data_IF_782219385505
#
_entry.id   IF_782219385505
#
_cell.length_a   1.000
_cell.length_b   1.000
_cell.length_c   1.000
_cell.angle_alpha   90.00
_cell.angle_beta   90.00
_cell.angle_gamma   90.00
#
_symmetry.space_group_name_H-M   'P 1'
#
loop_
_entity.id
_entity.type
_entity.pdbx_description
1 polymer ?
#
# COMPACT_ATOMS: atom_id res chain seq x y z
N UNK A 1 40.41 37.25 40.48
CA UNK A 1 40.76 36.84 39.69
C UNK A 1 39.91 35.34 39.11
N UNK A 2 40.19 34.46 40.40
CA UNK A 2 39.52 33.18 40.02
C UNK A 2 38.11 32.71 40.23
N UNK A 3 37.48 33.53 40.42
CA UNK A 3 36.01 33.83 40.29
C UNK A 3 35.60 34.37 39.05
N UNK A 4 36.79 35.18 38.32
CA UNK A 4 35.83 35.67 36.91
C UNK A 4 36.20 34.56 36.09
N UNK A 5 36.83 33.72 36.09
CA UNK A 5 37.65 32.86 35.44
C UNK A 5 36.68 31.55 35.30
N UNK A 6 36.04 31.47 36.51
CA UNK A 6 34.91 30.46 37.08
C UNK A 6 33.47 30.94 35.79
N UNK A 7 33.00 32.28 36.01
CA UNK A 7 31.80 32.71 35.28
C UNK A 7 32.28 32.67 33.85
N UNK A 8 33.51 32.97 33.28
CA UNK A 8 33.65 32.68 31.76
C UNK A 8 33.74 31.34 31.62
N UNK A 9 34.22 30.30 31.78
CA UNK A 9 34.23 28.94 31.74
C UNK A 9 32.51 28.69 31.93
N UNK A 10 31.71 28.96 32.64
CA UNK A 10 30.48 28.34 32.72
C UNK A 10 29.89 28.85 31.60
N UNK A 11 29.96 30.25 31.21
CA UNK A 11 29.15 30.93 30.02
C UNK A 11 29.52 30.04 28.68
N UNK A 12 30.76 29.75 28.58
CA UNK A 12 31.19 29.21 27.57
C UNK A 12 30.23 27.80 27.64
N UNK A 13 30.53 26.55 28.42
CA UNK A 13 29.91 25.51 28.48
C UNK A 13 28.03 25.91 28.48
N UNK A 14 27.44 27.03 28.50
CA UNK A 14 26.43 27.10 28.31
C UNK A 14 26.35 27.45 26.86
N UNK A 15 26.81 28.15 26.31
CA UNK A 15 27.13 28.43 24.88
C UNK A 15 27.32 27.32 24.11
N UNK A 16 27.90 26.03 24.41
CA UNK A 16 28.14 24.84 23.96
C UNK A 16 26.79 24.58 23.99
N UNK A 17 26.11 23.97 25.19
CA UNK A 17 24.72 23.53 25.46
C UNK A 17 23.35 23.90 24.48
N UNK A 18 23.38 24.91 23.58
CA UNK A 18 22.61 25.71 23.13
C UNK A 18 22.34 25.80 21.45
N UNK A 19 23.94 25.26 21.46
CA UNK A 19 23.93 24.88 20.03
C UNK A 19 23.87 23.63 19.31
N UNK A 20 23.45 23.00 19.97
CA UNK A 20 22.68 21.29 19.25
C UNK A 20 21.08 21.37 19.38
N UNK A 21 20.54 20.87 18.24
CA UNK A 21 19.28 20.74 18.01
C UNK A 21 18.64 21.93 17.27
N UNK A 22 18.22 22.65 16.20
CA UNK A 22 17.76 22.92 15.53
C UNK A 22 17.69 22.28 14.13
N UNK A 23 17.66 21.46 14.15
CA UNK A 23 17.03 19.77 13.52
C UNK A 23 15.92 19.76 12.45
N UNK A 24 15.60 21.11 12.03
CA UNK A 24 14.65 22.07 11.43
C UNK A 24 14.01 20.52 10.70
N UNK A 25 13.33 19.36 11.00
CA UNK A 25 12.78 18.29 10.15
C UNK A 25 12.18 18.91 9.59
N UNK A 26 12.48 19.36 8.00
CA UNK A 26 11.32 19.67 7.15
C UNK A 26 10.72 18.53 7.04
N UNK A 27 9.33 18.37 6.58
CA UNK A 27 8.26 17.18 6.46
C UNK A 27 8.56 16.64 4.92
N UNK A 28 9.48 15.74 4.96
CA UNK A 28 9.84 15.35 3.73
C UNK A 28 8.39 14.99 3.05
N UNK A 29 7.80 15.71 2.33
CA UNK A 29 6.73 15.32 1.30
C UNK A 29 7.09 13.98 0.36
N UNK A 30 5.99 12.48 1.21
CA UNK A 30 6.30 11.34 0.05
C UNK A 30 6.10 11.62 -1.58
N UNK A 31 6.93 11.10 -1.71
CA UNK A 31 7.51 10.87 -3.33
C UNK A 31 6.43 9.39 -3.62
N UNK A 32 5.14 9.96 -3.56
CA UNK A 32 4.51 8.24 -4.07
C UNK A 32 4.86 8.26 -5.68
N UNK A 33 5.16 8.31 -6.76
CA UNK A 33 5.33 8.40 -7.68
C UNK A 33 6.84 7.38 -7.84
N UNK A 34 7.97 7.93 -7.35
CA UNK A 34 8.95 7.09 -6.83
C UNK A 34 9.10 5.81 -6.23
N UNK A 35 7.82 5.87 -4.83
CA UNK A 35 7.58 5.18 -4.21
C UNK A 35 6.81 3.80 -4.67
N UNK A 36 5.93 4.12 -5.25
CA UNK A 36 5.35 3.04 -6.30
C UNK A 36 5.81 2.36 -7.72
N UNK A 37 7.15 2.94 -8.31
CA UNK A 37 7.74 2.22 -8.79
C UNK A 37 8.51 1.39 -8.24
N UNK A 38 9.50 1.39 -7.14
CA UNK A 38 10.16 1.13 -6.20
C UNK A 38 9.19 -0.79 -5.73
N UNK A 39 7.98 -0.24 -5.42
CA UNK A 39 7.22 -1.84 -4.70
C UNK A 39 7.26 -2.36 -6.42
N UNK A 40 7.08 -1.67 -7.12
CA UNK A 40 6.68 -2.41 -8.26
C UNK A 40 8.08 -3.67 -8.66
N UNK A 41 9.14 -2.61 -9.01
CA UNK A 41 10.50 -3.35 -8.80
C UNK A 41 10.71 -4.45 -7.99
N UNK A 42 10.29 -4.41 -6.22
CA UNK A 42 10.71 -5.18 -5.48
C UNK A 42 9.65 -6.33 -5.42
N UNK A 43 8.76 -6.34 -6.15
CA UNK A 43 7.55 -7.49 -6.61
C UNK A 43 8.39 -8.49 -7.39
N UNK A 44 9.06 -7.95 -8.44
CA UNK A 44 9.53 -8.66 -9.24
C UNK A 44 10.90 -9.14 -8.98
N UNK A 45 11.48 -8.97 -7.72
CA UNK A 45 12.96 -9.32 -7.33
C UNK A 45 12.03 -10.62 -6.91
N UNK A 46 13.80 -11.84 -6.71
CA UNK A 46 13.66 -13.10 -6.34
C UNK A 46 13.53 -13.33 -4.65
N UNK A 47 13.18 -12.25 -4.11
CA UNK A 47 13.44 -12.30 -2.78
C UNK A 47 12.32 -12.09 -1.68
N UNK A 48 11.82 -13.63 -1.21
CA UNK A 48 10.43 -13.36 -0.44
C UNK A 48 9.80 -12.59 0.54
N UNK A 49 10.78 -11.86 1.78
CA UNK A 49 10.88 -10.89 2.59
C UNK A 49 10.47 -9.50 1.88
N UNK A 50 11.00 -9.21 0.65
CA UNK A 50 10.99 -8.00 -0.02
C UNK A 50 9.66 -7.95 -0.79
N UNK A 51 9.04 -8.79 -1.88
CA UNK A 51 7.71 -9.16 -1.96
C UNK A 51 7.07 -9.14 -0.70
N UNK A 52 6.91 -9.37 -0.06
CA UNK A 52 5.52 -9.38 0.69
C UNK A 52 5.85 -8.70 2.05
N UNK A 53 7.22 -7.51 1.87
CA UNK A 53 6.66 -6.00 2.32
C UNK A 53 6.37 -5.24 1.33
N UNK A 54 6.66 -5.58 -0.15
CA UNK A 54 5.99 -4.75 -0.80
C UNK A 54 4.52 -5.16 -1.00
N UNK A 55 4.39 -6.31 -0.84
CA UNK A 55 2.29 -5.92 -0.89
C UNK A 55 1.64 -5.43 0.45
N UNK A 56 2.63 -5.64 1.48
CA UNK A 56 1.93 -5.17 2.78
C UNK A 56 1.55 -3.78 2.21
N UNK A 57 2.50 -3.04 1.89
CA UNK A 57 3.12 -1.81 1.58
C UNK A 57 1.66 -1.33 0.57
N UNK A 58 1.35 -2.01 -0.47
CA UNK A 58 0.55 -1.84 -1.35
C UNK A 58 -0.83 -1.89 -1.00
N UNK A 59 -1.02 -2.90 0.28
CA UNK A 59 -2.38 -2.86 0.54
C UNK A 59 -2.68 -2.17 1.97
N UNK A 60 -1.58 -1.37 2.20
CA UNK A 60 -1.88 -0.04 3.01
C UNK A 60 -1.88 1.23 2.99
N UNK A 61 -1.49 1.56 1.64
CA UNK A 61 -1.43 2.52 0.79
C UNK A 61 -2.04 2.81 -1.20
N UNK A 62 -2.82 2.05 -0.74
CA UNK A 62 -3.82 1.49 -2.25
C UNK A 62 -3.79 2.78 -3.24
N UNK A 63 -4.77 3.89 -2.39
CA UNK A 63 -5.18 5.01 -2.68
C UNK A 63 -4.42 6.37 -2.54
N UNK A 64 -3.10 6.20 -2.63
CA UNK A 64 -2.40 7.07 -3.04
C UNK A 64 -1.03 6.12 -4.25
N UNK A 65 -1.30 5.16 -4.72
CA UNK A 65 -0.10 4.31 -5.28
C UNK A 65 -0.60 4.09 -6.73
N UNK A 66 0.38 4.16 -8.02
CA UNK A 66 0.33 3.66 -9.10
C UNK A 66 0.58 2.94 -9.76
N UNK A 67 0.20 1.53 -8.88
CA UNK A 67 0.31 -0.02 -9.57
C UNK A 67 0.08 -0.81 -9.87
N UNK A 68 -0.44 -0.21 -11.02
CA UNK A 68 -1.45 -1.18 -12.14
C UNK A 68 -0.60 -2.29 -12.72
N UNK A 69 0.93 -2.14 -12.91
CA UNK A 69 1.75 -2.58 -13.13
C UNK A 69 2.52 -3.81 -12.63
N UNK A 70 2.00 -3.70 -11.00
CA UNK A 70 1.68 -4.57 -9.97
C UNK A 70 1.59 -5.81 -10.44
N UNK A 71 0.58 -5.94 -10.69
CA UNK A 71 -1.03 -6.78 -11.10
C UNK A 71 -0.39 -8.19 -11.40
N UNK A 72 0.36 -8.25 -12.67
CA UNK A 72 1.64 -9.52 -13.01
C UNK A 72 2.11 -10.34 -12.29
N UNK A 73 2.33 -9.12 -11.15
CA UNK A 73 3.60 -10.17 -10.05
C UNK A 73 3.00 -10.69 -9.23
N UNK A 74 2.02 -9.96 -8.96
CA UNK A 74 1.12 -10.35 -7.47
C UNK A 74 0.28 -11.84 -8.02
N UNK A 75 -0.36 -11.42 -8.99
CA UNK A 75 -0.70 -12.70 -9.70
C UNK A 75 -0.13 -14.13 -9.83
N UNK A 76 1.63 -13.60 -10.17
CA UNK A 76 2.23 -14.73 -10.06
C UNK A 76 2.62 -15.74 -9.20
N UNK A 77 2.65 -14.49 -7.72
CA UNK A 77 2.93 -14.73 -6.18
C UNK A 77 1.87 -15.81 -5.99
N UNK A 78 0.69 -15.36 -6.16
CA UNK A 78 -0.95 -15.78 -5.93
C UNK A 78 -0.90 -17.47 -6.43
N UNK A 79 -0.61 -17.54 -7.47
CA UNK A 79 -0.57 -18.81 -8.65
C UNK A 79 0.70 -19.86 -7.97
N UNK A 80 1.82 -19.44 -7.56
CA UNK A 80 3.01 -20.40 -7.81
C UNK A 80 3.74 -20.26 -6.40
N UNK A 81 3.24 -19.29 -5.41
CA UNK A 81 2.85 -19.60 -3.81
C UNK A 81 3.00 -21.12 -3.35
N UNK A 82 4.00 -21.34 -2.83
CA UNK A 82 3.24 -22.69 -1.81
C UNK A 82 2.93 -22.33 -0.57
N UNK A 83 2.94 -21.51 0.14
CA UNK A 83 2.26 -20.89 1.34
C UNK A 83 1.00 -20.19 1.62
N UNK A 84 -0.17 -20.68 2.04
CA UNK A 84 -1.73 -20.36 1.87
C UNK A 84 -1.73 -18.86 2.14
N UNK A 85 -0.71 -18.33 3.12
CA UNK A 85 -0.52 -17.32 3.64
C UNK A 85 -0.31 -15.93 2.64
N UNK A 86 0.86 -16.24 2.43
CA UNK A 86 1.34 -15.83 1.05
C UNK A 86 0.54 -15.51 0.14
N UNK A 87 -0.26 -16.28 -0.32
CA UNK A 87 -1.50 -16.58 -1.40
C UNK A 87 -2.99 -15.41 -0.97
N UNK A 88 -2.76 -15.57 0.44
CA UNK A 88 -3.92 -14.86 1.10
C UNK A 88 -3.82 -13.28 0.85
N UNK A 89 -1.97 -12.98 1.55
CA UNK A 89 -1.53 -11.26 0.86
C UNK A 89 -1.98 -10.93 -0.25
N UNK A 90 -1.33 -11.95 -1.32
CA UNK A 90 -1.46 -11.87 -2.73
C UNK A 90 -2.73 -11.41 -2.81
N UNK A 91 -4.45 -12.08 -2.89
CA UNK A 91 -5.30 -11.56 -3.10
C UNK A 91 -5.77 -10.53 -2.47
N UNK A 92 -5.38 -10.04 -0.92
CA UNK A 92 -5.58 -8.81 -0.56
C UNK A 92 -4.98 -7.79 -1.37
N UNK A 93 -3.63 -7.83 -1.74
CA UNK A 93 -3.16 -6.94 -2.66
C UNK A 93 -4.00 -6.52 -3.53
N UNK A 94 -4.24 -8.00 -3.98
CA UNK A 94 -4.86 -7.98 -5.85
C UNK A 94 -6.10 -7.14 -5.49
N UNK A 95 -6.95 -7.42 -4.69
CA UNK A 95 -8.11 -6.67 -4.14
C UNK A 95 -8.15 -4.94 -3.92
N UNK A 96 -7.10 -4.51 -3.56
CA UNK A 96 -6.38 -3.43 -3.12
C UNK A 96 -6.36 -2.53 -4.48
N UNK A 97 -5.68 -3.48 -5.55
CA UNK A 97 -5.25 -2.56 -6.65
C UNK A 97 -6.83 -2.34 -7.46
N UNK A 98 -7.61 -3.62 -7.00
CA UNK A 98 -9.10 -3.88 -8.03
C UNK A 98 -9.22 -3.60 -9.50
N UNK A 99 -7.90 -4.29 -10.27
CA UNK A 99 -7.83 -4.39 -11.56
C UNK A 99 -8.54 -5.16 -12.21
N UNK A 100 -9.69 -5.13 -12.93
CA UNK A 100 -10.32 -6.06 -13.64
C UNK A 100 -9.40 -7.13 -14.04
N UNK A 101 -8.87 -7.22 -14.52
CA UNK A 101 -8.08 -8.47 -15.43
C UNK A 101 -7.72 -9.66 -14.15
N UNK A 102 -7.29 -8.66 -13.25
CA UNK A 102 -6.98 -9.61 -11.98
C UNK A 102 -8.39 -10.19 -11.17
N UNK A 103 -9.34 -9.46 -11.07
CA UNK A 103 -10.51 -10.03 -10.73
C UNK A 103 -11.07 -11.37 -11.64
N UNK A 104 -11.25 -11.17 -12.87
CA UNK A 104 -11.17 -11.99 -13.74
C UNK A 104 -10.13 -13.27 -13.91
N UNK A 105 -9.34 -13.25 -13.93
CA UNK A 105 -8.07 -14.04 -13.53
C UNK A 105 -8.33 -15.01 -12.12
N UNK A 106 -8.60 -14.14 -11.21
CA UNK A 106 -8.89 -14.93 -9.59
C UNK A 106 -10.10 -15.92 -9.38
N UNK A 107 -11.57 -15.42 -9.90
CA UNK A 107 -12.67 -15.63 -10.95
C UNK A 107 -12.44 -17.32 -11.68
N UNK A 108 -11.63 -17.33 -12.36
CA UNK A 108 -11.23 -18.38 -13.35
C UNK A 108 -10.59 -19.37 -12.34
N UNK A 109 -9.79 -18.83 -11.73
CA UNK A 109 -8.27 -19.93 -11.26
C UNK A 109 -9.25 -20.46 -9.88
N UNK A 110 -10.58 -20.12 -9.17
CA UNK A 110 -11.44 -20.17 -8.00
C UNK A 110 -11.82 -21.40 -8.09
N UNK A 111 -11.69 -22.71 -8.90
CA UNK A 111 -12.32 -23.48 -9.42
C UNK A 111 -11.59 -24.69 -9.07
N UNK A 112 -9.65 -24.28 -8.90
CA UNK A 112 -8.98 -25.03 -8.76
C UNK A 112 -8.29 -24.83 -7.77
N UNK A 113 -8.47 -23.90 -6.69
CA UNK A 113 -8.26 -23.80 -5.64
C UNK A 113 -8.45 -25.05 -4.89
N UNK A 114 -7.22 -25.66 -4.24
CA UNK A 114 -7.08 -26.75 -3.32
C UNK A 114 -7.36 -26.33 -1.99
N UNK A 115 -6.28 -25.39 -1.57
CA UNK A 115 -6.60 -24.77 -0.07
C UNK A 115 -8.11 -24.05 0.33
N UNK A 116 -9.14 -24.42 0.84
CA UNK A 116 -9.87 -24.38 1.61
C UNK A 116 -10.33 -22.87 2.91
N UNK A 117 -8.78 -22.26 2.96
CA UNK A 117 -8.78 -20.87 3.46
C UNK A 117 -8.66 -19.78 2.51
N UNK A 118 -7.99 -20.26 1.16
CA UNK A 118 -7.44 -19.25 0.13
C UNK A 118 -8.93 -19.05 -1.12
N UNK A 119 -9.23 -20.23 -0.70
CA UNK A 119 -10.62 -20.73 -1.57
C UNK A 119 -11.85 -19.58 -0.88
N UNK A 120 -11.84 -19.51 0.18
CA UNK A 120 -13.06 -18.66 1.02
C UNK A 120 -12.47 -17.48 1.08
N UNK A 121 -10.98 -17.18 0.66
CA UNK A 121 -10.84 -15.33 0.69
C UNK A 121 -11.28 -15.03 -0.67
N UNK A 122 -10.27 -15.87 -1.67
CA UNK A 122 -10.76 -16.18 -3.05
C UNK A 122 -12.36 -15.20 -3.17
N UNK A 123 -13.44 -15.89 -2.59
CA UNK A 123 -14.70 -15.92 -2.91
C UNK A 123 -15.24 -14.79 -2.21
N UNK A 124 -14.93 -14.23 -1.12
CA UNK A 124 -14.71 -12.84 -0.45
C UNK A 124 -14.46 -11.73 -1.31
N UNK A 125 -13.00 -11.63 -1.76
CA UNK A 125 -12.67 -10.18 -2.82
C UNK A 125 -13.28 -10.80 -3.64
N UNK A 126 -13.92 -11.83 -4.66
CA UNK A 126 -14.90 -11.62 -5.87
C UNK A 126 -15.96 -11.08 -5.68
N UNK A 127 -16.73 -11.45 -4.55
CA UNK A 127 -18.04 -11.13 -4.20
C UNK A 127 -18.16 -9.67 -3.97
N UNK A 128 -17.06 -9.32 -3.07
CA UNK A 128 -16.97 -7.58 -2.15
C UNK A 128 -16.52 -6.92 -3.98
N UNK A 129 -16.05 -7.23 -4.55
CA UNK A 129 -15.37 -6.70 -5.82
C UNK A 129 -16.56 -6.40 -7.09
N UNK A 130 -17.35 -7.29 -7.18
CA UNK A 130 -18.60 -7.12 -8.26
C UNK A 130 -19.96 -6.55 -7.03
N UNK A 131 -19.28 -6.32 -6.27
CA UNK A 131 -20.35 -5.84 -5.48
C UNK A 131 -20.60 -4.68 -5.63
N UNK A 132 -19.31 -4.25 -4.90
CA UNK A 132 -18.75 -2.92 -5.51
C UNK A 132 -19.33 -2.29 -6.77
N UNK A 133 -18.70 -2.99 -7.80
CA UNK A 133 -18.95 -2.62 -9.68
C UNK A 133 -20.56 -2.41 -9.84
N UNK A 134 -21.34 -3.22 -9.29
CA UNK A 134 -22.97 -3.22 -9.60
C UNK A 134 -23.54 -1.98 -8.72
N UNK A 135 -22.93 -1.78 -7.50
CA UNK A 135 -23.37 -0.58 -6.83
C UNK A 135 -22.98 0.98 -8.02
N UNK A 136 -22.00 1.20 -8.42
CA UNK A 136 -21.46 2.60 -9.08
C UNK A 136 -22.16 2.33 -10.33
N UNK A 137 -22.77 1.36 -11.63
CA UNK A 137 -23.21 1.37 -12.25
C UNK A 137 -24.72 1.71 -11.86
N UNK A 138 -25.39 1.39 -11.05
CA UNK A 138 -26.71 1.85 -10.60
C UNK A 138 -26.62 3.02 -9.88
N UNK A 139 -25.75 3.93 -9.72
CA UNK A 139 -25.63 5.76 -9.03
C UNK A 139 -25.67 6.35 -10.55
N UNK A 140 -25.35 5.59 -11.53
CA UNK A 140 -24.72 6.53 -12.63
C UNK A 140 -25.86 6.28 -13.86
N UNK A 141 -27.23 5.37 -13.68
CA UNK A 141 -28.35 5.28 -14.07
C UNK A 141 -29.44 6.31 -13.88
N UNK A 142 -29.41 6.74 -12.50
CA UNK A 142 -29.97 7.85 -12.11
C UNK A 142 -30.16 8.92 -12.44
N UNK A 143 -30.93 9.54 -13.62
CA UNK A 143 -30.89 11.06 -14.05
C UNK A 143 -30.83 12.22 -12.49
N UNK A 144 -29.44 12.74 -12.94
CA UNK A 144 -30.01 14.00 -11.65
C UNK A 144 -31.18 14.78 -11.89
N UNK A 145 -32.35 14.34 -11.10
CA UNK A 145 -33.61 15.03 -10.79
C UNK A 145 -34.25 16.09 -10.13
N UNK A 146 -32.61 16.72 -10.10
CA UNK A 146 -32.84 18.00 -8.88
C UNK A 146 -32.21 19.12 -9.39
N UNK A 147 -31.99 19.66 -10.88
CA UNK A 147 -32.16 20.87 -11.21
C UNK A 147 -33.43 21.30 -12.01
N UNK A 148 -34.42 21.15 -12.06
CA UNK A 148 -35.99 21.23 -12.87
C UNK A 148 -36.49 21.92 -11.44
N UNK A 149 -36.03 22.42 -10.16
CA UNK A 149 -36.94 23.77 -9.83
C UNK A 149 -36.26 24.90 -9.85
N UNK A 150 -36.50 26.20 -10.49
CA UNK A 150 -36.00 27.04 -10.70
C UNK A 150 -37.08 28.01 -11.40
#
# INVERSE_FOLDING_TARGET
MKKLMLYVNIAVLIGLLVGINNSFAQERQVNWEAFSKNLVMALGTTNTGLQLSAMGMIIRYSDKLQVDDAVFDIMRIYRLNKDPQVRILALVALHKIQNEWSMYCLKSNMKFETDERVKQMCSFVLNDYYTQKDRAKHQTDQPLLTDAKK
#
